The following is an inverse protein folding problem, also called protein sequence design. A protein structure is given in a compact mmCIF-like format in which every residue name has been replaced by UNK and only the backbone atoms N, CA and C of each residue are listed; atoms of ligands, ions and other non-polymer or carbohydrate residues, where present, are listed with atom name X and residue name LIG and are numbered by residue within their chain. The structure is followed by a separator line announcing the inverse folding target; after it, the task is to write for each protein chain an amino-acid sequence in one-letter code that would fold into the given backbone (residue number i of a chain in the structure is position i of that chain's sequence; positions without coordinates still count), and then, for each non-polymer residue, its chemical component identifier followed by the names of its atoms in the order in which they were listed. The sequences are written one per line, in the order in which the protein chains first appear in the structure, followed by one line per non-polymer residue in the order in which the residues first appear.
data_IF_414584072870
#
_entry.id   IF_414584072870
#
_cell.length_a   1.000
_cell.length_b   1.000
_cell.length_c   1.000
_cell.angle_alpha   90.00
_cell.angle_beta   90.00
_cell.angle_gamma   90.00
#
_symmetry.space_group_name_H-M   'P 1'
#
loop_
_entity.id
_entity.type
_entity.pdbx_description
1 polymer ?
#
# COMPACT_ATOMS: atom_id res chain seq x y z
N UNK A 1 54.99 1.42 -57.96
CA UNK A 1 53.91 2.67 -57.88
C UNK A 1 52.61 2.13 -57.45
N UNK A 2 52.10 3.26 -56.93
CA UNK A 2 50.85 3.85 -56.28
C UNK A 2 51.12 3.40 -54.53
N UNK A 3 50.50 4.25 -53.72
CA UNK A 3 50.35 4.54 -52.57
C UNK A 3 49.02 4.68 -52.47
N UNK A 4 48.41 4.43 -51.23
CA UNK A 4 46.86 5.38 -50.85
C UNK A 4 46.69 4.33 -49.36
N UNK A 5 47.33 4.82 -48.15
CA UNK A 5 46.81 5.82 -47.08
C UNK A 5 46.09 5.38 -46.57
N UNK A 6 46.18 4.66 -45.04
CA UNK A 6 45.21 4.52 -44.52
C UNK A 6 45.22 5.68 -43.24
N UNK A 7 44.31 6.54 -43.09
CA UNK A 7 44.52 7.56 -42.04
C UNK A 7 44.05 7.14 -40.63
N UNK A 8 44.94 7.32 -39.71
CA UNK A 8 44.21 7.18 -38.05
C UNK A 8 43.48 7.89 -38.24
N UNK A 9 42.85 7.31 -37.05
CA UNK A 9 41.64 8.06 -36.09
C UNK A 9 42.09 9.21 -35.16
N UNK A 10 42.38 10.20 -35.03
CA UNK A 10 43.00 11.01 -34.11
C UNK A 10 42.41 11.47 -32.91
N UNK A 11 43.08 10.68 -31.73
CA UNK A 11 42.64 10.93 -30.20
C UNK A 11 42.54 12.22 -30.03
N UNK A 12 41.37 13.01 -29.95
CA UNK A 12 41.65 14.51 -29.64
C UNK A 12 41.38 14.54 -27.51
N UNK A 13 42.36 14.61 -26.81
CA UNK A 13 42.37 15.41 -26.20
C UNK A 13 42.04 16.79 -25.87
N UNK A 14 40.62 16.99 -25.38
CA UNK A 14 39.77 18.34 -24.94
C UNK A 14 39.79 18.99 -23.58
N UNK A 15 40.76 19.63 -23.39
CA UNK A 15 41.66 20.62 -22.09
C UNK A 15 40.39 20.59 -21.44
N UNK A 16 40.07 20.85 -19.79
CA UNK A 16 39.26 21.50 -18.70
C UNK A 16 39.55 22.72 -18.99
N UNK A 17 37.67 23.34 -19.16
CA UNK A 17 37.25 24.78 -18.58
C UNK A 17 36.87 24.49 -17.52
N UNK A 18 37.83 25.10 -16.91
CA UNK A 18 37.82 26.04 -15.50
C UNK A 18 36.65 27.01 -15.41
N UNK A 19 35.81 27.19 -14.81
CA UNK A 19 34.96 27.93 -14.43
C UNK A 19 35.42 28.83 -13.18
N UNK A 20 35.62 30.18 -13.50
CA UNK A 20 35.90 31.56 -12.73
C UNK A 20 34.99 31.86 -11.34
N UNK A 21 35.46 31.44 -10.19
CA UNK A 21 34.92 31.65 -9.02
C UNK A 21 34.82 32.79 -8.82
N UNK A 22 33.57 33.88 -8.99
CA UNK A 22 33.52 35.15 -8.81
C UNK A 22 32.46 35.70 -9.58
N UNK A 23 31.74 36.93 -8.80
CA UNK A 23 30.28 37.10 -9.60
C UNK A 23 28.81 35.85 -9.56
N UNK A 24 27.82 36.36 -9.24
CA UNK A 24 27.12 37.69 -8.40
C UNK A 24 26.88 37.18 -7.08
N UNK A 25 27.37 37.68 -6.29
CA UNK A 25 26.42 37.85 -4.82
C UNK A 25 25.25 38.36 -4.80
N UNK A 26 24.07 38.69 -3.62
CA UNK A 26 23.18 39.86 -3.29
C UNK A 26 22.05 39.47 -4.04
N UNK A 27 20.51 38.70 -3.90
CA UNK A 27 19.78 38.69 -3.80
C UNK A 27 18.72 38.07 -2.93
N UNK A 28 19.54 37.88 -1.80
CA UNK A 28 18.85 36.87 -0.50
C UNK A 28 18.52 38.40 0.72
N UNK A 29 17.19 38.24 0.22
CA UNK A 29 15.82 39.22 1.06
C UNK A 29 14.76 38.89 0.54
N UNK A 30 14.24 38.13 1.73
CA UNK A 30 13.31 37.57 1.79
C UNK A 30 12.65 36.64 0.86
N UNK A 31 12.79 35.44 1.33
CA UNK A 31 11.36 34.70 1.24
C UNK A 31 9.93 34.48 2.14
N UNK A 32 9.24 35.47 1.05
CA UNK A 32 8.05 35.63 2.13
C UNK A 32 7.24 34.11 2.40
N UNK A 33 6.70 34.17 4.05
CA UNK A 33 6.46 32.94 4.33
C UNK A 33 5.08 32.07 3.40
N UNK A 34 5.14 31.61 2.17
CA UNK A 34 4.68 31.37 1.48
C UNK A 34 5.04 29.85 0.94
N UNK A 35 5.32 29.29 1.74
CA UNK A 35 6.02 27.51 1.83
C UNK A 35 5.42 27.11 3.08
N UNK A 36 4.80 27.83 3.56
CA UNK A 36 4.41 27.53 5.12
C UNK A 36 2.28 27.41 4.62
N UNK A 37 1.99 27.52 3.99
CA UNK A 37 0.51 27.93 3.38
C UNK A 37 0.24 26.78 2.48
N UNK A 38 1.26 26.25 1.65
CA UNK A 38 1.08 24.86 0.40
C UNK A 38 1.07 23.81 1.16
N UNK A 39 2.01 23.06 2.20
CA UNK A 39 1.65 22.41 3.19
C UNK A 39 0.31 22.10 3.50
N UNK A 40 -0.74 22.82 3.75
CA UNK A 40 -1.81 23.07 5.14
C UNK A 40 -3.20 22.69 3.82
N UNK A 41 -2.69 23.00 2.70
CA UNK A 41 -3.36 22.86 1.23
C UNK A 41 -3.56 21.70 0.78
N UNK A 42 -2.61 20.87 0.89
CA UNK A 42 -2.27 19.70 0.26
C UNK A 42 -2.86 18.39 1.25
N UNK A 43 -3.13 18.83 2.88
CA UNK A 43 -3.46 18.44 3.51
C UNK A 43 -5.31 18.50 3.71
N UNK A 44 -5.98 19.60 3.09
CA UNK A 44 -7.34 19.40 2.66
C UNK A 44 -8.06 19.09 1.64
N UNK A 45 -7.11 19.05 0.57
CA UNK A 45 -7.88 18.35 -0.65
C UNK A 45 -8.18 16.93 -0.55
N UNK A 46 -8.24 16.14 0.60
CA UNK A 46 -8.85 14.85 0.43
C UNK A 46 -9.70 14.56 1.25
N UNK A 47 -10.81 15.86 1.26
CA UNK A 47 -11.78 15.19 2.78
C UNK A 47 -12.94 16.66 1.59
N UNK A 48 -13.99 15.47 1.40
CA UNK A 48 -15.28 16.11 0.76
C UNK A 48 -15.68 16.63 2.27
N UNK A 49 -16.81 18.02 2.30
CA UNK A 49 -17.02 18.19 3.63
C UNK A 49 -18.81 17.39 3.45
N UNK A 50 -19.16 17.19 4.40
CA UNK A 50 -20.43 16.63 4.65
C UNK A 50 -20.36 15.36 4.77
N UNK A 51 -19.29 14.12 4.41
CA UNK A 51 -19.32 12.93 4.60
C UNK A 51 -18.56 12.31 6.29
N UNK A 52 -19.58 11.80 6.82
CA UNK A 52 -19.11 11.58 8.13
C UNK A 52 -18.12 10.29 7.73
N UNK A 53 -17.24 9.39 8.65
CA UNK A 53 -16.25 8.75 8.70
C UNK A 53 -16.66 7.41 7.11
N UNK A 54 -15.92 7.41 6.11
CA UNK A 54 -15.60 6.52 5.10
C UNK A 54 -15.73 5.15 5.22
N UNK A 55 -16.48 4.48 5.06
CA UNK A 55 -15.94 2.68 5.38
C UNK A 55 -14.91 2.58 4.33
N UNK A 56 -13.93 1.65 4.77
CA UNK A 56 -12.80 1.01 4.05
C UNK A 56 -13.43 -0.37 3.67
N UNK A 57 -13.05 -0.43 2.02
CA UNK A 57 -13.25 -2.14 1.82
C UNK A 57 -12.45 -2.29 0.70
N UNK A 58 -11.84 -3.20 0.88
CA UNK A 58 -10.63 -3.88 0.03
C UNK A 58 -10.62 -5.18 0.06
N UNK A 59 -9.83 -5.50 -1.54
CA UNK A 59 -9.80 -7.17 -1.25
C UNK A 59 -8.15 -7.28 -1.17
N UNK A 60 -7.38 -8.14 -0.28
CA UNK A 60 -6.12 -8.51 -0.50
C UNK A 60 -5.91 -9.62 -1.38
N UNK A 61 -4.87 -9.87 -2.40
CA UNK A 61 -4.55 -10.56 -3.24
C UNK A 61 -3.07 -10.92 -2.65
N UNK A 62 -3.51 -12.32 -2.84
CA UNK A 62 -2.22 -13.07 -1.45
C UNK A 62 -1.89 -14.62 -2.34
N UNK A 63 -0.38 -14.81 -2.48
CA UNK A 63 0.02 -15.79 -2.90
C UNK A 63 0.65 -16.75 -1.81
N UNK A 64 1.28 -17.67 -1.59
CA UNK A 64 1.56 -18.35 -0.58
C UNK A 64 2.52 -19.76 -1.15
N UNK A 65 3.47 -19.63 -0.14
CA UNK A 65 4.37 -20.87 -0.50
C UNK A 65 3.48 -22.17 -0.40
N UNK A 66 4.06 -23.23 -1.63
CA UNK A 66 3.24 -24.25 -1.03
C UNK A 66 3.65 -25.13 0.32
N UNK A 67 4.61 -25.02 0.71
CA UNK A 67 4.93 -25.89 1.62
C UNK A 67 4.79 -25.06 3.26
N UNK A 68 4.10 -23.70 3.20
CA UNK A 68 3.82 -23.44 4.18
C UNK A 68 2.12 -23.20 3.92
N UNK A 69 1.65 -23.44 3.23
CA UNK A 69 0.00 -23.54 3.40
C UNK A 69 -0.70 -24.20 4.49
N UNK A 70 -0.66 -25.23 5.60
CA UNK A 70 -0.98 -25.66 6.50
C UNK A 70 -0.87 -24.30 7.90
N UNK A 71 0.20 -24.05 7.90
CA UNK A 71 0.57 -23.25 8.84
C UNK A 71 0.17 -21.60 7.93
N UNK A 72 -0.23 -21.20 6.99
CA UNK A 72 -0.29 -19.81 6.82
C UNK A 72 -2.14 -19.66 7.14
N UNK A 73 -2.75 -21.07 6.90
CA UNK A 73 -4.25 -20.78 6.73
C UNK A 73 -4.47 -21.13 8.64
N UNK A 74 -3.59 -21.64 9.37
CA UNK A 74 -4.12 -21.44 10.71
C UNK A 74 -3.25 -20.50 11.62
N UNK A 75 -2.87 -19.63 10.97
CA UNK A 75 -2.28 -18.54 11.87
C UNK A 75 -3.29 -17.60 11.23
N UNK A 76 -3.77 -17.32 9.70
CA UNK A 76 -4.77 -16.64 9.10
C UNK A 76 -5.98 -16.63 9.84
N UNK A 77 -6.46 -18.04 10.32
CA UNK A 77 -7.70 -18.00 10.97
C UNK A 77 -7.47 -17.64 12.31
N UNK A 78 -6.42 -17.35 12.79
CA UNK A 78 -6.52 -17.05 14.28
C UNK A 78 -6.61 -15.27 14.39
N UNK A 79 -5.97 -14.72 13.41
CA UNK A 79 -6.29 -13.41 13.53
C UNK A 79 -6.82 -13.04 12.81
N UNK A 80 -8.20 -13.34 11.34
CA UNK A 80 -8.91 -12.93 11.16
C UNK A 80 -10.06 -13.24 12.24
N UNK A 81 -10.41 -14.32 12.79
CA UNK A 81 -11.04 -14.52 14.17
C UNK A 81 -10.77 -13.29 15.06
N UNK A 82 -9.71 -12.81 15.75
CA UNK A 82 -9.44 -12.47 16.53
C UNK A 82 -9.83 -11.06 16.56
N UNK A 83 -9.40 -10.32 14.99
CA UNK A 83 -9.94 -9.21 14.55
C UNK A 83 -11.06 -8.85 14.53
N UNK A 84 -12.34 -10.05 14.11
CA UNK A 84 -13.22 -9.96 14.23
C UNK A 84 -14.26 -9.40 15.87
N UNK A 85 -13.57 -10.85 16.68
CA UNK A 85 -14.04 -10.78 17.67
C UNK A 85 -13.14 -9.21 19.14
N UNK A 86 -12.84 -9.35 18.26
CA UNK A 86 -11.58 -8.26 19.37
C UNK A 86 -11.89 -6.73 19.02
N UNK A 87 -11.98 -6.36 17.88
CA UNK A 87 -11.90 -4.98 17.12
C UNK A 87 -12.85 -4.48 16.81
N UNK A 88 -13.64 -3.36 17.97
CA UNK A 88 -15.07 -2.60 16.83
C UNK A 88 -15.22 -2.25 15.68
N UNK A 89 -14.21 -1.72 15.36
CA UNK A 89 -14.00 -1.10 14.23
C UNK A 89 -13.77 -2.02 12.92
N UNK A 90 -13.37 -3.24 13.43
CA UNK A 90 -13.40 -4.55 12.35
C UNK A 90 -14.46 -5.26 11.90
N UNK A 91 -15.06 -4.42 10.46
CA UNK A 91 -16.83 -5.01 9.92
C UNK A 91 -16.77 -6.61 9.68
N UNK A 92 -15.27 -6.79 9.02
CA UNK A 92 -15.17 -7.79 8.20
C UNK A 92 -14.05 -8.57 7.87
N UNK A 93 -13.25 -9.22 8.30
CA UNK A 93 -11.74 -10.12 7.89
C UNK A 93 -12.12 -11.48 7.65
N UNK A 94 -12.81 -12.13 5.68
CA UNK A 94 -13.02 -12.90 5.59
C UNK A 94 -11.69 -13.68 4.65
N UNK A 95 -11.19 -14.11 5.41
CA UNK A 95 -10.28 -14.55 4.33
C UNK A 95 -10.60 -15.94 3.63
N UNK A 96 -10.42 -16.48 2.26
CA UNK A 96 -10.92 -17.06 1.13
C UNK A 96 -9.37 -17.86 0.32
N UNK A 97 -9.46 -18.84 0.08
CA UNK A 97 -7.99 -18.82 -1.35
C UNK A 97 -9.20 -19.94 -2.23
N UNK A 98 -8.77 -19.66 -3.54
CA UNK A 98 -9.20 -20.37 -4.66
C UNK A 98 -9.46 -21.97 -4.36
N UNK A 99 -10.69 -22.11 -5.36
CA UNK A 99 -10.33 -23.15 -5.49
C UNK A 99 -9.64 -24.41 -6.23
N UNK A 100 -9.39 -23.27 -7.27
CA UNK A 100 -8.56 -24.23 -8.46
C UNK A 100 -6.79 -23.91 -7.97
N UNK A 101 -6.37 -23.12 -7.00
CA UNK A 101 -5.32 -22.77 -6.67
C UNK A 101 -5.23 -22.80 -5.15
N UNK A 102 -4.83 -23.24 -4.24
CA UNK A 102 -4.78 -23.33 -2.87
C UNK A 102 -3.48 -22.52 -1.87
N UNK A 103 -2.92 -22.03 -3.30
CA UNK A 103 -1.72 -21.14 -2.36
C UNK A 103 -2.09 -19.42 -2.85
N UNK A 104 -3.62 -19.37 -3.74
CA UNK A 104 -3.61 -18.35 -3.96
C UNK A 104 -5.17 -18.03 -3.41
N UNK A 105 -5.19 -16.94 -1.93
CA UNK A 105 -5.56 -16.57 -1.04
C UNK A 105 -6.37 -14.81 -1.40
N UNK A 106 -8.02 -14.58 -1.14
CA UNK A 106 -8.41 -13.58 -1.27
C UNK A 106 -8.80 -13.42 0.35
N UNK A 107 -8.92 -12.12 0.77
CA UNK A 107 -9.31 -11.65 2.03
C UNK A 107 -10.51 -10.54 1.91
N UNK A 108 -11.50 -10.66 1.96
CA UNK A 108 -12.25 -9.08 1.95
C UNK A 108 -12.26 -8.62 3.42
N UNK A 109 -12.14 -7.44 3.17
CA UNK A 109 -11.38 -6.65 4.74
C UNK A 109 -12.56 -5.05 4.68
N UNK A 110 -13.32 -5.12 5.44
CA UNK A 110 -14.47 -4.03 5.65
C UNK A 110 -13.32 -3.08 6.96
N UNK A 111 -13.20 -1.91 6.90
CA UNK A 111 -13.23 -1.31 8.37
C UNK A 111 -14.09 -0.43 8.19
N UNK A 112 -14.69 -0.06 9.45
CA UNK A 112 -15.45 1.34 9.86
C UNK A 112 -15.29 2.83 9.60
N UNK A 113 -13.92 2.86 9.19
CA UNK A 113 -13.09 3.56 8.40
C UNK A 113 -11.78 3.37 8.46
N UNK A 114 -10.56 4.50 7.86
CA UNK A 114 -9.42 4.19 7.95
C UNK A 114 -8.56 4.12 9.36
N UNK A 115 -8.87 5.21 10.07
CA UNK A 115 -8.63 4.83 11.71
C UNK A 115 -8.44 3.19 12.22
N UNK A 116 -10.07 3.41 11.93
CA UNK A 116 -10.33 0.93 12.19
C UNK A 116 -8.80 0.16 11.68
N UNK A 117 -8.62 0.56 10.42
CA UNK A 117 -7.86 0.02 9.73
C UNK A 117 -5.89 0.00 10.07
N UNK A 118 -5.93 1.51 10.57
CA UNK A 118 -4.54 1.84 10.98
C UNK A 118 -4.82 1.45 12.83
N UNK A 119 -5.34 1.24 13.41
CA UNK A 119 -5.27 0.31 14.91
C UNK A 119 -5.23 -0.50 14.76
N UNK A 120 -6.09 -1.77 13.51
CA UNK A 120 -5.74 -3.12 12.98
C UNK A 120 -4.43 -3.05 12.83
N UNK A 121 -3.46 -2.82 11.95
CA UNK A 121 -2.54 -2.92 11.83
C UNK A 121 -0.92 -2.94 13.12
N UNK A 122 -1.45 -2.54 14.24
CA UNK A 122 -0.74 -2.57 15.54
C UNK A 122 -1.69 -3.28 16.61
N UNK A 123 -2.31 -4.04 16.15
CA UNK A 123 -2.34 -5.00 17.46
C UNK A 123 -1.64 -6.26 17.46
N UNK A 124 -1.88 -6.52 18.28
CA UNK A 124 -0.82 -8.15 19.00
C UNK A 124 -0.95 -9.41 17.69
N UNK A 125 -2.27 -9.42 17.61
CA UNK A 125 -2.95 -10.58 16.67
C UNK A 125 -2.15 -10.14 15.81
N UNK A 126 -2.93 -9.09 15.07
CA UNK A 126 -2.25 -8.74 13.48
C UNK A 126 -0.54 -9.03 13.60
N UNK A 127 0.33 -8.07 14.43
CA UNK A 127 1.71 -8.50 14.77
C UNK A 127 2.55 -9.43 14.45
N UNK A 128 1.57 -10.62 15.00
CA UNK A 128 1.83 -12.08 15.32
C UNK A 128 1.62 -12.77 13.63
N UNK A 129 0.57 -11.98 13.10
CA UNK A 129 0.45 -12.84 11.95
C UNK A 129 1.24 -12.26 10.89
N UNK A 130 1.40 -11.14 11.16
CA UNK A 130 2.66 -10.65 10.00
C UNK A 130 4.08 -10.76 10.28
N UNK A 131 4.62 -10.75 11.31
CA UNK A 131 5.66 -11.40 11.21
C UNK A 131 5.49 -13.35 11.50
N UNK A 132 5.24 -13.96 11.92
CA UNK A 132 5.04 -15.00 11.64
C UNK A 132 4.84 -15.82 9.97
N UNK A 133 4.22 -15.16 9.23
CA UNK A 133 3.78 -15.18 8.18
C UNK A 133 4.60 -14.57 6.99
N UNK A 134 5.57 -13.60 7.41
CA UNK A 134 6.31 -12.72 6.38
C UNK A 134 7.24 -13.72 5.19
N UNK A 135 7.66 -14.75 5.49
CA UNK A 135 8.59 -15.72 5.09
C UNK A 135 7.55 -16.83 3.93
N UNK A 136 6.35 -16.91 4.23
CA UNK A 136 5.54 -17.71 3.97
C UNK A 136 4.53 -16.94 2.30
N UNK A 137 5.23 -15.56 2.18
CA UNK A 137 4.01 -14.56 1.14
C UNK A 137 5.31 -14.86 0.34
N UNK A 138 4.69 -15.06 -0.92
CA UNK A 138 4.97 -14.58 -2.29
C UNK A 138 5.28 -13.36 -2.35
N UNK A 139 3.55 -13.18 -2.61
CA UNK A 139 2.96 -11.87 -3.19
C UNK A 139 1.72 -10.92 -2.25
N UNK A 140 1.89 -10.25 -2.53
CA UNK A 140 0.75 -9.30 -1.56
C UNK A 140 0.60 -8.38 -2.71
N UNK A 141 -1.18 -8.18 -2.52
CA UNK A 141 -1.35 -6.85 -3.74
C UNK A 141 -2.51 -6.38 -3.01
N UNK A 142 -3.21 -5.14 -2.74
CA UNK A 142 -3.96 -4.32 -1.83
C UNK A 142 -5.09 -3.95 -2.94
N UNK A 143 -6.05 -3.97 -3.19
CA UNK A 143 -7.10 -3.78 -4.16
C UNK A 143 -8.02 -3.05 -3.51
N UNK A 144 -8.15 -1.20 -2.91
CA UNK A 144 -9.12 -0.85 -2.56
C UNK A 144 -10.49 -0.45 -3.64
N UNK A 145 -11.91 -0.68 -2.46
CA UNK A 145 -12.77 -1.25 -3.30
C UNK A 145 -14.01 -0.21 -3.15
N UNK A 146 -14.67 0.31 -4.17
CA UNK A 146 -15.90 1.22 -3.95
C UNK A 146 -16.94 0.72 -3.76
N UNK A 147 -17.56 0.23 -2.54
CA UNK A 147 -19.17 -0.13 -2.69
C UNK A 147 -20.34 0.37 -2.96
N UNK A 148 -21.13 -0.02 -3.89
CA UNK A 148 -22.02 0.27 -4.69
C UNK A 148 -23.60 0.54 -3.69
N UNK A 149 -23.80 -0.74 -3.26
CA UNK A 149 -25.02 -0.47 -2.14
C UNK A 149 -24.88 -0.89 -0.53
N UNK A 150 -23.95 0.42 -0.13
CA UNK A 150 -23.48 0.05 1.43
C UNK A 150 -24.58 0.29 2.13
N UNK A 151 -26.07 0.52 2.03
CA UNK A 151 -26.81 0.61 2.80
C UNK A 151 -27.24 -1.16 3.40
N UNK A 152 -27.30 -1.63 1.87
CA UNK A 152 -28.03 -3.13 1.86
C UNK A 152 -27.26 -4.25 3.02
N UNK A 153 -25.39 -4.01 3.31
CA UNK A 153 -24.42 -4.34 3.37
C UNK A 153 -25.10 -5.29 5.16
N UNK A 154 -26.03 -4.26 5.76
CA UNK A 154 -26.52 -4.44 7.18
C UNK A 154 -27.38 -6.14 7.13
N UNK A 155 -27.68 -6.68 5.82
CA UNK A 155 -28.85 -7.51 5.57
C UNK A 155 -27.97 -8.81 5.28
N UNK A 156 -26.54 -8.23 4.74
CA UNK A 156 -25.93 -9.98 4.07
C UNK A 156 -25.91 -11.10 4.98
N UNK A 157 -26.26 -11.45 5.87
CA UNK A 157 -26.21 -12.42 7.28
C UNK A 157 -27.58 -12.71 7.39
N UNK A 158 -28.35 -11.65 7.38
CA UNK A 158 -29.64 -12.15 7.68
C UNK A 158 -30.05 -13.73 7.63
N UNK A 159 -30.09 -13.89 6.24
CA UNK A 159 -30.60 -15.41 5.94
C UNK A 159 -29.44 -16.74 6.38
N UNK A 160 -28.66 -16.38 7.08
CA UNK A 160 -27.80 -17.54 7.83
C UNK A 160 -28.46 -17.81 9.07
N UNK A 161 -29.20 -17.31 9.94
CA UNK A 161 -29.52 -17.18 11.34
C UNK A 161 -31.40 -17.94 11.31
N UNK A 162 -31.51 -18.24 10.21
CA UNK A 162 -32.89 -18.25 9.58
C UNK A 162 -33.30 -19.93 9.50
N UNK A 163 -32.21 -20.62 9.97
CA UNK A 163 -32.53 -22.16 9.51
C UNK A 163 -32.57 -23.01 10.85
#
# INVERSE_FOLDING_TARGET
MNARTTRPVERRQSLALSWPQRLWGLLAVLVPAWLLFAASLAHAQGQTPGQGPEMMVRISEIEVHAEHLAQYKAILAEEAEASVRLEPGVIAIFPMFQRDSDTEFRILEMYADRRAYEAHLKTPHFLKYKSATLHMVKSLKLVDMQAIDRPTMNRMFTKMGSR
#
